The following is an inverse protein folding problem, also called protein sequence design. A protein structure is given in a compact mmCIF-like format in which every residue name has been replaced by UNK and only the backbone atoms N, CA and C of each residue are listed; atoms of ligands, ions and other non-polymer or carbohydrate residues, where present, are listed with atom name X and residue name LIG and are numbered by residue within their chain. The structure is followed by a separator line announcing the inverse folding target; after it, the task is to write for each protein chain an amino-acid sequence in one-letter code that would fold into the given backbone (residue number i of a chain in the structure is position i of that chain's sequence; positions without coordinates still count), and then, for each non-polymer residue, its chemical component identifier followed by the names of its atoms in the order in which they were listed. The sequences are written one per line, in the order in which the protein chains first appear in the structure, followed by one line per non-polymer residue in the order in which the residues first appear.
data_IF_342937389444
#
_entry.id   IF_342937389444
#
_cell.length_a   1.000
_cell.length_b   1.000
_cell.length_c   1.000
_cell.angle_alpha   90.00
_cell.angle_beta   90.00
_cell.angle_gamma   90.00
#
_symmetry.space_group_name_H-M   'P 1'
#
loop_
_entity.id
_entity.type
_entity.pdbx_description
1 polymer ?
#
# COMPACT_ATOMS: atom_id res chain seq x y z
N UNK A 1 8.80 -0.21 -10.88
CA UNK A 1 9.84 -0.67 -9.41
C UNK A 1 11.20 -0.04 -9.79
N UNK A 2 11.60 0.16 -10.66
CA UNK A 2 12.69 0.67 -11.13
C UNK A 2 13.11 1.57 -10.83
N UNK A 3 12.31 2.79 -11.49
CA UNK A 3 12.10 4.02 -10.61
C UNK A 3 12.53 4.17 -9.38
N UNK A 4 12.01 2.92 -8.39
CA UNK A 4 11.50 3.19 -7.13
C UNK A 4 12.99 3.22 -6.46
N UNK A 5 13.12 1.72 -7.02
CA UNK A 5 14.58 1.50 -6.21
C UNK A 5 15.87 2.02 -6.47
N UNK A 6 16.06 2.68 -7.83
CA UNK A 6 16.92 3.90 -7.95
C UNK A 6 16.89 4.53 -6.97
N UNK A 7 15.73 5.80 -7.15
CA UNK A 7 15.18 6.52 -5.83
C UNK A 7 15.86 6.08 -4.21
N UNK A 8 15.37 5.22 -3.99
CA UNK A 8 15.79 4.73 -2.23
C UNK A 8 17.71 4.54 -1.94
N UNK A 9 18.23 3.34 -3.60
CA UNK A 9 19.98 3.74 -3.93
C UNK A 9 20.25 5.17 -3.97
N UNK A 10 19.77 5.75 -4.30
CA UNK A 10 20.64 7.03 -4.53
C UNK A 10 20.76 8.02 -3.20
N UNK A 11 20.09 7.46 -2.46
CA UNK A 11 20.21 7.51 -0.58
C UNK A 11 21.45 7.26 0.45
N UNK A 12 22.03 6.05 -0.75
CA UNK A 12 22.75 4.99 -0.01
C UNK A 12 22.50 4.22 0.70
N UNK A 13 21.05 4.25 1.07
CA UNK A 13 20.24 2.65 1.93
C UNK A 13 20.27 1.32 1.39
N UNK A 14 20.48 0.54 2.42
CA UNK A 14 20.02 -0.55 1.95
C UNK A 14 18.58 -0.65 1.75
N UNK A 15 18.41 -1.45 0.67
CA UNK A 15 16.78 -1.81 -0.04
C UNK A 15 16.64 -3.43 0.61
N UNK A 16 15.39 -3.07 1.71
CA UNK A 16 14.87 -4.65 1.67
C UNK A 16 13.18 -4.42 1.03
N UNK A 17 13.00 -5.52 0.29
CA UNK A 17 11.94 -5.92 -0.50
C UNK A 17 11.09 -6.82 -0.38
N UNK A 18 9.74 -6.13 0.59
CA UNK A 18 8.93 -7.37 0.30
C UNK A 18 7.82 -7.48 -0.43
N UNK A 19 7.72 -8.66 -1.05
CA UNK A 19 7.45 -9.31 -2.50
C UNK A 19 6.15 -10.35 -2.05
N UNK A 20 5.11 -10.13 -2.46
CA UNK A 20 4.02 -11.28 -2.97
C UNK A 20 4.88 -12.90 -3.46
N UNK A 21 4.86 -13.72 -2.67
CA UNK A 21 4.73 -15.28 -3.63
C UNK A 21 4.28 -15.32 -4.92
N UNK A 22 4.42 -17.00 -5.02
CA UNK A 22 3.31 -17.34 -5.99
C UNK A 22 2.21 -16.53 -6.70
N UNK A 23 1.64 -16.29 -5.45
CA UNK A 23 0.10 -15.62 -5.81
C UNK A 23 0.15 -13.98 -5.23
N UNK A 24 -0.72 -13.23 -6.25
CA UNK A 24 -0.34 -12.08 -6.02
C UNK A 24 -1.76 -11.48 -5.50
N UNK A 25 -2.06 -10.05 -5.03
CA UNK A 25 -3.00 -9.49 -4.29
C UNK A 25 -4.73 -10.02 -4.77
N UNK A 26 -4.85 -10.18 -6.25
CA UNK A 26 -5.96 -10.53 -6.59
C UNK A 26 -6.58 -12.04 -6.70
N UNK A 27 -5.32 -12.36 -5.80
CA UNK A 27 -5.91 -13.78 -6.12
C UNK A 27 -5.35 -14.65 -7.19
N UNK A 28 -4.88 -13.65 -8.13
CA UNK A 28 -4.21 -14.58 -9.35
C UNK A 28 -2.64 -15.14 -8.78
N UNK A 29 -2.22 -16.58 -9.79
CA UNK A 29 -1.25 -16.36 -9.78
C UNK A 29 -0.12 -15.63 -10.46
N UNK A 30 1.12 -15.11 -9.86
CA UNK A 30 2.13 -14.84 -10.62
C UNK A 30 2.50 -15.34 -12.30
N UNK A 31 2.59 -14.37 -12.88
CA UNK A 31 3.28 -14.58 -14.32
C UNK A 31 4.68 -15.73 -14.12
N UNK A 32 5.75 -15.32 -13.29
CA UNK A 32 6.87 -15.76 -12.95
C UNK A 32 6.51 -16.25 -11.41
N UNK A 33 7.08 -17.47 -11.38
CA UNK A 33 7.49 -17.68 -9.81
C UNK A 33 8.11 -16.90 -9.11
N UNK A 34 8.19 -17.21 -7.43
CA UNK A 34 8.82 -16.10 -6.62
C UNK A 34 9.94 -16.11 -6.83
N UNK A 35 10.92 -17.44 -7.04
CA UNK A 35 12.22 -17.32 -6.99
C UNK A 35 12.72 -16.78 -8.07
N UNK A 36 12.35 -16.63 -9.66
CA UNK A 36 12.68 -15.80 -10.67
C UNK A 36 12.35 -13.98 -10.24
N UNK A 37 11.68 -13.89 -9.63
CA UNK A 37 10.58 -12.53 -9.53
C UNK A 37 11.55 -11.97 -8.41
N UNK A 38 12.10 -12.40 -7.27
CA UNK A 38 13.25 -11.77 -5.60
C UNK A 38 14.10 -12.01 -6.81
N UNK A 39 15.10 -12.80 -8.04
CA UNK A 39 16.11 -12.72 -8.35
C UNK A 39 16.22 -11.43 -9.29
N UNK A 40 15.20 -11.13 -10.23
CA UNK A 40 14.75 -9.46 -10.93
C UNK A 40 15.14 -8.75 -9.83
N UNK A 41 14.57 -8.66 -8.53
CA UNK A 41 14.16 -7.67 -7.69
C UNK A 41 15.88 -7.41 -7.42
N UNK A 42 16.23 -8.41 -6.68
CA UNK A 42 17.72 -8.18 -6.39
C UNK A 42 19.13 -7.40 -7.37
N UNK A 43 18.71 -8.03 -8.79
CA UNK A 43 19.45 -7.30 -9.72
C UNK A 43 18.90 -5.90 -9.88
N UNK A 44 17.75 -5.96 -10.04
CA UNK A 44 17.49 -4.37 -9.93
C UNK A 44 17.05 -3.76 -8.90
N UNK A 45 18.25 -3.93 -7.67
CA UNK A 45 18.81 -3.14 -6.70
C UNK A 45 18.61 -3.41 -5.44
N UNK A 46 17.72 -4.26 -5.09
CA UNK A 46 17.22 -4.66 -3.83
C UNK A 46 18.17 -5.92 -2.95
N UNK A 47 19.22 -5.29 -2.20
CA UNK A 47 19.93 -5.97 -1.10
C UNK A 47 19.41 -6.97 -0.38
N UNK A 48 17.89 -7.41 -0.16
CA UNK A 48 17.36 -8.01 0.29
C UNK A 48 15.96 -8.38 0.02
N UNK A 49 15.31 -9.75 -0.86
CA UNK A 49 13.84 -9.97 -0.83
C UNK A 49 12.86 -10.66 -0.04
N UNK A 50 11.95 -10.32 0.95
CA UNK A 50 11.49 -11.13 1.72
C UNK A 50 9.96 -11.26 1.52
N UNK A 51 9.50 -12.65 1.59
CA UNK A 51 7.91 -13.37 0.98
C UNK A 51 7.17 -12.70 2.27
N UNK A 52 6.14 -11.50 1.27
CA UNK A 52 5.09 -11.47 1.89
C UNK A 52 4.22 -12.73 2.51
N UNK A 53 3.66 -13.76 3.24
CA UNK A 53 3.10 -14.85 3.46
C UNK A 53 1.92 -14.49 2.93
N UNK A 54 1.49 -15.83 2.45
CA UNK A 54 0.24 -15.38 1.46
C UNK A 54 -1.10 -15.52 1.98
N UNK A 55 -1.14 -15.80 3.07
CA UNK A 55 -2.07 -15.19 4.26
C UNK A 55 -2.01 -13.80 4.23
N UNK A 56 -1.61 -12.62 3.57
CA UNK A 56 -1.49 -11.49 3.67
C UNK A 56 -1.82 -11.23 2.36
N UNK A 57 -0.74 -11.92 1.51
CA UNK A 57 -0.93 -11.39 0.06
C UNK A 57 -2.11 -11.31 -0.50
N UNK A 58 -2.90 -12.46 -0.33
CA UNK A 58 -4.29 -12.44 -0.86
C UNK A 58 -5.33 -12.16 -0.28
N UNK A 59 -5.20 -10.99 0.72
CA UNK A 59 -5.63 -10.25 1.83
C UNK A 59 -6.44 -8.92 0.86
N UNK A 60 -7.73 -8.23 1.64
CA UNK A 60 -7.83 -7.08 0.64
C UNK A 60 -6.57 -6.21 1.81
N UNK A 61 -6.28 -4.49 0.61
CA UNK A 61 -5.50 -3.84 1.08
C UNK A 61 -4.93 -3.75 2.22
N UNK A 62 -6.16 -3.59 3.20
CA UNK A 62 -5.97 -3.23 4.39
C UNK A 62 -4.51 -4.78 5.38
N UNK A 63 -5.50 -5.81 4.79
CA UNK A 63 -4.85 -7.50 5.38
C UNK A 63 -3.16 -7.32 5.01
N UNK A 64 -3.32 -6.95 3.61
CA UNK A 64 -2.05 -6.84 2.88
C UNK A 64 -0.98 -5.70 3.47
N UNK A 65 -1.28 -4.58 3.61
CA UNK A 65 -0.94 -3.43 4.48
C UNK A 65 0.08 -3.98 5.36
N UNK A 66 -1.14 -4.31 6.37
CA UNK A 66 -1.10 -4.82 7.57
C UNK A 66 0.28 -6.07 7.78
N UNK A 67 0.09 -6.48 7.16
CA UNK A 67 1.19 -7.94 6.69
C UNK A 67 2.41 -7.54 6.31
N UNK A 68 2.56 -6.53 5.50
CA UNK A 68 3.70 -6.06 4.87
C UNK A 68 4.26 -4.94 6.29
N UNK A 69 3.85 -4.22 6.68
CA UNK A 69 4.15 -3.29 7.99
C UNK A 69 4.69 -3.98 9.10
N UNK A 70 3.82 -5.13 10.07
CA UNK A 70 4.30 -5.42 10.72
C UNK A 70 5.62 -6.98 10.47
N UNK A 71 5.96 -7.24 9.22
CA UNK A 71 7.43 -8.09 8.76
C UNK A 71 8.43 -7.11 8.69
N UNK A 72 8.03 -6.00 8.27
CA UNK A 72 8.59 -4.65 8.30
C UNK A 72 9.22 -4.40 9.49
N UNK A 73 7.98 -4.02 10.18
CA UNK A 73 8.31 -3.53 11.52
C UNK A 73 9.61 -4.68 12.99
N UNK A 74 9.39 -5.89 12.25
CA UNK A 74 9.88 -6.73 12.66
C UNK A 74 11.50 -7.31 12.44
N UNK A 75 11.56 -6.72 11.68
CA UNK A 75 13.43 -6.85 10.92
C UNK A 75 14.03 -5.70 12.34
N UNK A 76 13.18 -4.52 12.50
CA UNK A 76 14.53 -3.85 13.89
C UNK A 76 15.18 -3.17 12.79
N UNK A 77 15.00 -3.25 11.62
CA UNK A 77 16.55 -2.24 10.99
C UNK A 77 16.06 -1.45 9.81
N UNK A 78 14.46 -0.93 9.36
CA UNK A 78 13.93 -0.29 8.85
C UNK A 78 13.52 1.21 9.39
N UNK A 79 14.11 1.93 8.51
CA UNK A 79 14.05 3.03 8.56
C UNK A 79 12.40 3.79 8.33
N UNK A 80 12.62 3.73 6.73
CA UNK A 80 11.42 4.10 5.92
C UNK A 80 10.92 3.04 5.34
N UNK A 81 9.73 3.55 5.17
CA UNK A 81 8.64 2.16 4.08
C UNK A 81 8.44 3.45 2.52
N UNK A 82 8.84 3.02 1.25
CA UNK A 82 8.45 3.50 0.56
C UNK A 82 7.70 2.71 -0.23
N UNK A 83 6.78 3.36 -1.21
CA UNK A 83 5.72 2.98 -1.94
C UNK A 83 5.11 3.66 -2.94
N UNK A 84 4.69 3.53 -4.38
CA UNK A 84 4.14 4.26 -4.95
C UNK A 84 2.65 4.16 -5.06
N UNK A 85 2.48 5.61 -4.90
CA UNK A 85 0.89 6.21 -5.29
C UNK A 85 0.35 6.79 -6.36
N UNK A 86 -0.59 7.19 -6.98
CA UNK A 86 -1.27 7.82 -7.77
C UNK A 86 -0.45 9.50 -7.55
N UNK A 87 -1.28 9.94 -6.51
CA UNK A 87 -1.08 11.08 -6.47
C UNK A 87 0.01 11.46 -5.87
N UNK A 88 1.51 11.10 -5.34
CA UNK A 88 2.72 11.14 -4.77
C UNK A 88 2.74 11.94 -3.85
N UNK A 89 1.62 12.47 -3.22
CA UNK A 89 1.65 13.61 -1.38
C UNK A 89 1.41 12.80 -0.90
N UNK A 90 2.19 12.50 0.10
CA UNK A 90 2.31 12.07 1.38
C UNK A 90 1.64 12.66 2.46
N UNK A 91 1.36 14.01 2.24
CA UNK A 91 0.65 14.68 3.58
C UNK A 91 -0.48 14.56 3.02
N UNK A 92 -1.35 14.16 2.21
CA UNK A 92 -2.69 13.95 1.07
C UNK A 92 -2.98 12.72 1.91
N UNK A 93 -1.97 11.73 1.56
CA UNK A 93 -1.88 10.22 2.07
C UNK A 93 -2.17 10.23 3.72
N UNK A 94 -1.48 11.01 4.41
CA UNK A 94 -1.29 11.08 5.82
C UNK A 94 -2.63 11.40 6.24
N UNK A 95 -2.78 12.44 6.07
CA UNK A 95 -4.59 13.28 6.45
C UNK A 95 -5.28 12.36 5.99
N UNK A 96 -5.78 11.36 4.96
CA UNK A 96 -6.97 10.42 4.48
C UNK A 96 -6.71 8.92 5.72
N UNK A 97 -5.39 8.59 5.61
CA UNK A 97 -4.86 7.63 6.69
C UNK A 97 -5.81 8.16 8.45
N UNK A 98 -5.54 9.19 8.66
CA UNK A 98 -5.62 9.54 9.94
C UNK A 98 -7.16 9.41 10.27
N UNK A 99 -7.58 10.19 8.76
CA UNK A 99 -9.36 10.10 8.88
C UNK A 99 -10.04 8.29 8.90
N UNK A 100 -9.42 7.78 8.25
CA UNK A 100 -9.48 6.56 8.11
C UNK A 100 -9.51 5.69 9.92
N UNK A 101 -8.38 5.85 10.47
CA UNK A 101 -7.96 5.62 11.98
C UNK A 101 -8.69 5.81 12.86
N UNK A 102 -9.63 7.50 12.89
CA UNK A 102 -10.00 7.89 13.99
C UNK A 102 -11.12 7.56 14.19
N UNK A 103 -11.80 6.86 12.54
CA UNK A 103 -13.43 6.18 12.52
C UNK A 103 -14.24 7.24 13.76
N UNK A 104 -14.47 8.34 13.87
CA UNK A 104 -14.77 9.85 13.93
C UNK A 104 -16.78 9.21 13.72
N UNK A 105 -17.37 9.29 15.06
CA UNK A 105 -19.09 9.21 15.01
C UNK A 105 -19.25 9.71 13.60
N UNK A 106 -19.51 10.63 13.41
CA UNK A 106 -19.96 11.46 12.27
C UNK A 106 -19.62 10.26 10.70
N UNK A 107 -18.19 9.54 10.52
CA UNK A 107 -17.77 8.91 9.69
C UNK A 107 -18.62 7.78 9.92
N UNK A 108 -18.54 6.76 11.09
CA UNK A 108 -19.70 5.62 11.30
C UNK A 108 -20.80 5.83 11.47
N UNK A 109 -21.44 7.12 11.24
CA UNK A 109 -22.78 7.25 10.62
C UNK A 109 -22.90 7.75 9.35
N UNK A 110 -22.24 8.41 8.52
CA UNK A 110 -22.45 8.10 7.01
C UNK A 110 -21.86 7.17 6.52
N UNK A 111 -21.09 6.41 6.83
CA UNK A 111 -20.69 4.55 6.62
C UNK A 111 -21.54 3.91 6.66
N UNK A 112 -22.38 3.72 7.71
CA UNK A 112 -23.55 2.65 8.09
C UNK A 112 -24.74 3.35 7.21
N UNK A 113 -25.13 4.63 7.08
CA UNK A 113 -26.00 5.22 6.06
C UNK A 113 -25.68 4.60 4.36
N UNK A 114 -24.59 4.61 4.13
CA UNK A 114 -23.96 4.18 2.56
C UNK A 114 -24.45 2.71 2.54
N UNK A 115 -23.95 1.94 3.45
CA UNK A 115 -23.94 0.67 3.50
C UNK A 115 -25.81 -0.10 3.68
N UNK A 116 -26.26 1.27 4.65
CA UNK A 116 -28.08 0.93 4.34
C UNK A 116 -28.47 1.14 2.95
N UNK A 117 -27.65 1.94 2.10
CA UNK A 117 -28.10 2.29 0.61
C UNK A 117 -28.01 0.78 -0.07
N UNK A 118 -27.41 -0.23 0.38
CA UNK A 118 -26.64 -1.24 -0.40
C UNK A 118 -25.55 -1.39 -1.02
N UNK A 119 -24.97 -0.36 -0.60
CA UNK A 119 -23.81 0.22 -1.56
C UNK A 119 -22.26 -0.87 -0.95
N UNK A 120 -21.33 -1.14 -1.41
CA UNK A 120 -20.26 -2.01 -1.23
C UNK A 120 -19.26 -1.42 -0.16
N UNK A 121 -18.79 -2.09 0.59
CA UNK A 121 -17.99 -1.59 1.78
C UNK A 121 -16.84 -0.76 1.21
N UNK A 122 -16.25 -1.18 0.24
CA UNK A 122 -15.00 -0.04 -0.13
C UNK A 122 -15.89 1.18 -0.77
N UNK A 123 -17.42 1.39 -1.75
CA UNK A 123 -17.72 2.32 -1.96
C UNK A 123 -18.71 3.28 -1.45
N UNK A 124 -19.13 2.47 -0.08
CA UNK A 124 -19.66 3.41 1.10
C UNK A 124 -18.68 3.70 2.02
N UNK A 125 -17.35 3.13 2.09
CA UNK A 125 -15.99 4.50 2.98
C UNK A 125 -15.64 5.08 2.04
N UNK A 126 -15.56 4.95 0.92
CA UNK A 126 -14.88 6.01 -0.32
C UNK A 126 -16.18 7.43 -0.17
N UNK A 127 -17.49 6.96 -0.05
CA UNK A 127 -18.62 8.36 0.12
C UNK A 127 -18.26 8.86 1.55
N UNK A 128 -18.18 8.00 2.37
CA UNK A 128 -18.24 8.69 3.81
C UNK A 128 -17.10 9.58 3.97
N UNK A 129 -15.66 9.27 3.28
CA UNK A 129 -14.67 9.99 3.36
C UNK A 129 -15.05 11.35 3.12
N UNK A 130 -16.01 12.07 2.17
CA UNK A 130 -16.35 13.23 1.17
C UNK A 130 -14.95 13.60 0.24
N UNK A 131 -14.28 14.46 0.90
CA UNK A 131 -13.55 15.26 -0.06
C UNK A 131 -12.09 14.29 0.03
N UNK A 132 -11.75 13.00 0.67
CA UNK A 132 -11.08 12.52 1.27
C UNK A 132 -11.19 11.45 -0.06
N UNK A 133 -12.28 11.14 0.06
CA UNK A 133 -12.40 9.70 -0.94
C UNK A 133 -12.15 9.95 -2.02
N UNK A 134 -11.80 11.22 -2.60
CA UNK A 134 -11.44 11.14 -4.40
C UNK A 134 -9.87 10.82 -4.55
N UNK A 135 -9.14 10.60 -3.35
CA UNK A 135 -7.85 10.05 -3.28
C UNK A 135 -7.93 8.30 -3.38
N UNK A 136 -8.99 8.04 -2.80
CA UNK A 136 -9.68 6.81 -2.29
C UNK A 136 -10.18 6.29 -3.77
N UNK A 137 -10.18 6.64 -5.23
CA UNK A 137 -10.50 6.12 -5.99
C UNK A 137 -9.32 5.45 -6.55
N UNK A 138 -8.42 5.40 -6.75
CA UNK A 138 -6.81 4.55 -7.45
C UNK A 138 -6.37 3.68 -6.74
N UNK A 139 -5.92 2.45 -6.90
CA UNK A 139 -5.64 1.18 -6.17
C UNK A 139 -4.43 1.19 -5.66
N UNK A 140 -3.41 2.11 -5.76
CA UNK A 140 -2.01 2.59 -4.92
C UNK A 140 -2.20 3.64 -4.14
N UNK A 141 -3.03 4.66 -3.88
CA UNK A 141 -3.49 5.04 -3.05
C UNK A 141 -4.42 4.80 -1.74
N UNK A 142 -4.95 3.63 -2.20
CA UNK A 142 -5.62 2.91 -1.08
C UNK A 142 -4.86 2.19 -0.58
N UNK A 143 -3.85 1.65 -1.20
CA UNK A 143 -3.00 0.97 -0.23
C UNK A 143 -2.10 1.30 0.00
N UNK A 144 -2.01 2.73 -0.12
CA UNK A 144 -0.56 3.54 0.84
C UNK A 144 -1.30 4.11 1.85
N UNK A 145 -2.52 4.98 2.12
CA UNK A 145 -3.16 4.89 2.87
C UNK A 145 -3.62 3.91 4.19
N UNK A 146 -3.40 2.67 3.56
CA UNK A 146 -3.85 1.70 4.61
C UNK A 146 -2.21 1.05 5.05
N UNK A 147 -0.83 1.29 4.04
CA UNK A 147 0.31 1.40 4.41
C UNK A 147 0.12 2.35 5.87
N UNK A 148 0.03 3.48 5.70
CA UNK A 148 0.39 4.60 6.59
C UNK A 148 -0.67 4.24 8.03
N UNK A 149 -2.39 3.72 7.78
CA UNK A 149 -3.13 3.34 8.55
C UNK A 149 -2.05 1.93 10.13
N UNK A 150 -1.59 1.12 9.20
CA UNK A 150 -0.88 0.24 9.57
C UNK A 150 0.41 0.59 10.32
N UNK A 151 1.03 1.88 10.06
CA UNK A 151 2.13 2.42 10.76
C UNK A 151 1.47 3.22 12.11
N UNK A 152 0.43 3.86 11.93
CA UNK A 152 0.31 4.60 12.70
C UNK A 152 -0.19 4.11 14.00
N UNK A 153 -1.28 2.42 13.52
CA UNK A 153 -1.42 1.44 14.18
C UNK A 153 -0.61 0.80 15.23
N UNK A 154 0.47 0.62 14.64
CA UNK A 154 1.67 -0.11 15.70
C UNK A 154 2.32 1.08 16.27
N UNK A 155 2.00 2.55 16.21
CA UNK A 155 3.18 3.45 16.69
C UNK A 155 4.59 3.50 16.16
N UNK A 156 4.40 2.88 15.23
CA UNK A 156 5.99 2.69 14.10
C UNK A 156 6.51 4.32 13.95
N UNK A 157 7.98 3.56 14.38
CA UNK A 157 8.95 4.80 14.09
C UNK A 157 9.52 4.96 12.18
N UNK A 158 8.92 4.46 11.65
CA UNK A 158 8.98 3.88 10.34
C UNK A 158 8.44 4.97 9.66
N UNK A 159 9.15 6.06 8.77
CA UNK A 159 8.92 6.87 8.26
C UNK A 159 7.94 6.35 6.95
N UNK A 160 6.54 6.42 6.56
CA UNK A 160 6.43 6.78 4.88
C UNK A 160 6.43 7.43 4.00
N UNK A 161 7.24 7.14 2.86
CA UNK A 161 7.44 7.50 2.08
C UNK A 161 7.19 7.22 0.27
N UNK A 162 6.03 7.71 0.00
CA UNK A 162 5.35 7.99 -1.33
C UNK A 162 6.26 8.80 -2.85
N UNK A 163 6.47 7.61 -3.70
CA UNK A 163 6.85 8.05 -4.77
C UNK A 163 5.84 8.06 -6.13
N UNK A 164 5.44 9.36 -6.38
CA UNK A 164 4.37 9.33 -7.48
C UNK A 164 4.75 8.43 -9.45
N UNK A 165 3.93 7.54 -9.41
CA UNK A 165 4.13 7.09 -10.76
C UNK A 165 3.74 7.30 -11.61
N UNK A 166 5.08 7.40 -12.78
CA UNK A 166 4.86 7.59 -13.73
C UNK A 166 4.37 6.57 -15.05
N UNK A 167 2.91 6.84 -15.42
CA UNK A 167 2.36 6.26 -16.60
C UNK A 167 1.27 5.65 -16.13
N UNK A 168 0.31 5.19 -17.36
CA UNK A 168 -0.95 5.03 -17.72
C UNK A 168 -1.84 4.59 -16.43
N UNK A 169 -2.31 5.49 -15.95
CA UNK A 169 -3.87 4.74 -14.89
C UNK A 169 -4.22 3.64 -15.33
N UNK A 170 -4.26 2.85 -14.56
CA UNK A 170 -5.01 1.29 -13.91
C UNK A 170 -6.10 0.91 -14.87
N UNK A 171 -7.04 2.15 -15.64
CA UNK A 171 -7.87 2.27 -16.03
C UNK A 171 -7.46 2.91 -17.37
N UNK A 172 -6.54 3.30 -18.21
CA UNK A 172 -5.68 2.80 -19.51
C UNK A 172 -5.57 1.92 -20.32
N UNK A 173 -6.96 2.09 -20.93
CA UNK A 173 -6.64 0.97 -22.17
C UNK A 173 -6.00 1.70 -23.31
N UNK A 174 -5.15 2.27 -23.21
CA UNK A 174 -4.26 2.86 -24.34
C UNK A 174 -3.09 1.51 -24.68
N UNK A 175 -2.93 0.87 -25.46
CA UNK A 175 -1.76 0.24 -26.33
C UNK A 175 -0.56 1.20 -26.12
#
# INVERSE_FOLDING_TARGET
HRLLLDKMQSGGAAVVAIMSGNFVQRGECAVFDKQTRAEAAVRGGADLVIELPTVYALGAAERFARGAVQLTESLGIADELWFGSECGDISALSAAAELVSTESAAFRSALSEKLAEGMSFPRARFEALGSGGKLLSSPNNILAVEYITALNRLGSRIVPVTVKRENAGYNDDSE
#
